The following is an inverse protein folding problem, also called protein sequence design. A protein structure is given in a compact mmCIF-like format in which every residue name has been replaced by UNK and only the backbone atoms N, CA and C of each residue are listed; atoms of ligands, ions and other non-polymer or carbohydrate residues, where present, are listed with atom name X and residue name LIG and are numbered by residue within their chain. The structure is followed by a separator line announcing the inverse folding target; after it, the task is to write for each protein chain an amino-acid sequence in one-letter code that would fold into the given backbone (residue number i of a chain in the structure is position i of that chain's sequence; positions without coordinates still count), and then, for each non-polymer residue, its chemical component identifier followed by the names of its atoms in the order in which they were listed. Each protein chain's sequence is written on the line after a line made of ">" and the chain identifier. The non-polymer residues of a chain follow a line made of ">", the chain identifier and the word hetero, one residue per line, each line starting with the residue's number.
data_IF_774582947031
#
_entry.id   IF_774582947031
#
_cell.length_a   1.000
_cell.length_b   1.000
_cell.length_c   1.000
_cell.angle_alpha   90.00
_cell.angle_beta   90.00
_cell.angle_gamma   90.00
#
_symmetry.space_group_name_H-M   'P 1'
#
loop_
_entity.id
_entity.type
_entity.pdbx_description
1 polymer ?
#
# COMPACT_ATOMS: atom_id res chain seq x y z
N UNK A 1 26.27 15.52 -10.56
CA UNK A 1 25.15 14.93 -9.68
C UNK A 1 25.77 13.50 -8.42
N UNK A 2 25.71 13.95 -7.52
CA UNK A 2 26.17 12.55 -6.51
C UNK A 2 25.83 11.38 -7.45
N UNK A 3 26.71 10.36 -7.33
CA UNK A 3 26.47 9.10 -8.01
C UNK A 3 25.54 8.20 -6.70
N UNK A 4 24.75 7.71 -7.50
CA UNK A 4 24.03 6.98 -6.47
C UNK A 4 24.52 5.96 -5.57
N UNK A 5 24.99 5.88 -4.17
CA UNK A 5 25.42 4.29 -3.49
C UNK A 5 24.76 3.00 -2.91
N UNK A 6 23.18 3.65 -3.39
CA UNK A 6 22.64 2.41 -3.23
C UNK A 6 22.46 0.99 -4.05
N UNK A 7 22.00 -0.14 -3.98
CA UNK A 7 21.75 -1.34 -4.90
C UNK A 7 21.47 -1.10 -6.24
N UNK A 8 21.81 -1.75 -7.17
CA UNK A 8 21.50 -2.02 -8.71
C UNK A 8 20.77 -3.19 -8.96
N UNK A 9 20.25 -3.34 -10.09
CA UNK A 9 20.22 -4.03 -10.89
C UNK A 9 21.28 -4.94 -11.50
N UNK A 10 21.39 -6.09 -12.15
CA UNK A 10 22.50 -6.17 -13.22
C UNK A 10 22.91 -5.04 -14.47
N UNK A 11 21.67 -4.37 -14.87
CA UNK A 11 21.79 -3.30 -16.06
C UNK A 11 21.74 -2.02 -15.81
N UNK A 12 22.54 -2.10 -14.17
CA UNK A 12 22.92 -0.94 -13.41
C UNK A 12 21.82 0.10 -12.68
N UNK A 13 20.60 -0.18 -13.34
CA UNK A 13 19.47 0.64 -12.62
C UNK A 13 19.61 0.88 -11.42
N UNK A 14 19.31 1.96 -10.64
CA UNK A 14 19.62 2.02 -9.01
C UNK A 14 18.15 1.39 -8.78
N UNK A 15 18.05 0.54 -7.66
CA UNK A 15 16.42 -0.02 -7.09
C UNK A 15 15.66 0.54 -6.68
N UNK A 16 15.83 2.21 -6.22
CA UNK A 16 14.77 2.85 -5.95
C UNK A 16 13.94 3.26 -7.39
N UNK A 17 15.18 3.49 -8.39
CA UNK A 17 14.35 3.70 -9.60
C UNK A 17 13.43 2.51 -10.26
N UNK A 18 14.05 1.46 -10.06
CA UNK A 18 13.17 0.25 -10.35
C UNK A 18 12.41 -0.33 -9.76
N UNK A 19 12.36 0.07 -8.36
CA UNK A 19 10.84 -0.03 -7.99
C UNK A 19 9.86 0.73 -7.81
N UNK A 20 9.98 1.77 -8.59
CA UNK A 20 9.19 2.99 -9.18
C UNK A 20 8.70 2.90 -10.29
N UNK A 21 9.78 2.36 -11.53
CA UNK A 21 9.18 1.98 -12.67
C UNK A 21 8.28 0.63 -12.40
N UNK A 22 8.33 -0.18 -11.46
CA UNK A 22 7.34 -1.27 -11.17
C UNK A 22 6.22 -0.89 -10.84
N UNK A 23 6.15 0.17 -9.62
CA UNK A 23 5.11 1.03 -9.47
C UNK A 23 4.09 1.66 -10.53
N UNK A 24 4.82 2.61 -11.63
CA UNK A 24 4.35 2.79 -12.81
C UNK A 24 3.80 1.81 -13.82
N UNK A 25 4.25 0.80 -13.92
CA UNK A 25 4.14 -0.69 -14.39
C UNK A 25 2.74 -1.18 -14.02
N UNK A 26 2.71 -0.89 -12.93
CA UNK A 26 1.10 -1.40 -12.32
C UNK A 26 0.39 -0.45 -12.19
N UNK A 27 0.57 0.63 -12.62
CA UNK A 27 -0.99 1.43 -13.28
C UNK A 27 -1.11 2.56 -11.93
N UNK A 28 -0.09 2.75 -11.03
CA UNK A 28 -0.15 4.11 -10.55
C UNK A 28 0.38 5.23 -11.27
N UNK A 29 -0.07 6.28 -10.45
CA UNK A 29 0.22 7.64 -10.54
C UNK A 29 1.69 7.94 -10.81
N UNK A 30 2.32 8.87 -11.36
CA UNK A 30 3.58 9.34 -11.09
C UNK A 30 3.55 9.39 -9.25
N UNK A 31 3.13 10.66 -8.61
CA UNK A 31 2.58 10.63 -7.50
C UNK A 31 2.09 9.42 -6.66
N UNK A 32 1.78 8.73 -6.64
CA UNK A 32 1.46 7.55 -6.05
C UNK A 32 2.64 6.62 -6.07
N UNK A 33 3.18 6.50 -7.38
CA UNK A 33 4.50 5.23 -7.25
C UNK A 33 5.46 5.82 -6.68
N UNK A 34 5.79 7.58 -6.59
CA UNK A 34 6.63 7.97 -5.13
C UNK A 34 6.09 7.79 -4.45
N UNK A 35 5.40 8.08 -3.89
CA UNK A 35 5.10 7.36 -2.35
C UNK A 35 5.04 5.89 -1.93
N UNK A 36 4.36 5.03 -2.68
CA UNK A 36 4.43 3.63 -2.46
C UNK A 36 6.15 3.50 -2.25
N UNK A 37 6.86 4.03 -3.45
CA UNK A 37 8.40 3.68 -3.80
C UNK A 37 8.94 3.98 -2.09
N UNK A 38 8.68 5.15 -1.83
CA UNK A 38 9.52 5.91 -0.32
C UNK A 38 8.89 5.24 0.97
N UNK A 39 8.08 4.31 0.89
CA UNK A 39 7.47 3.48 1.76
C UNK A 39 8.30 1.87 1.64
N UNK A 40 8.63 1.75 0.43
CA UNK A 40 9.49 0.29 0.43
C UNK A 40 11.05 1.10 0.88
N UNK A 41 11.45 2.23 0.63
CA UNK A 41 12.76 2.75 1.22
C UNK A 41 12.82 2.97 2.43
N UNK A 42 11.85 3.19 3.07
CA UNK A 42 11.50 3.23 5.22
C UNK A 42 11.74 2.15 5.36
N UNK A 43 11.32 1.11 4.85
CA UNK A 43 11.27 -0.35 5.01
C UNK A 43 12.42 -0.83 5.40
N UNK A 44 13.66 -1.09 4.01
CA UNK A 44 14.87 -1.86 3.71
C UNK A 44 15.70 -1.02 3.02
N UNK A 45 16.00 0.04 2.79
CA UNK A 45 17.02 1.29 2.07
C UNK A 45 16.77 0.43 1.08
N UNK A 46 15.82 -0.23 0.07
CA UNK A 46 16.21 -0.53 -0.98
C UNK A 46 17.28 -1.75 -1.10
N UNK A 47 17.65 -1.66 -0.39
CA UNK A 47 19.08 -3.33 -0.57
C UNK A 47 18.49 -4.78 -1.18
N UNK A 48 19.10 -4.87 -1.88
CA UNK A 48 18.83 -6.32 -2.54
C UNK A 48 18.70 -7.45 -1.76
N UNK A 49 19.20 -7.90 -1.03
CA UNK A 49 18.96 -8.59 -0.35
C UNK A 49 17.56 -8.98 0.37
N UNK A 50 16.90 -7.86 0.72
CA UNK A 50 15.51 -7.59 1.38
C UNK A 50 14.23 -7.61 0.26
N UNK A 51 15.08 -6.28 -0.82
CA UNK A 51 13.85 -6.83 -1.90
C UNK A 51 13.55 -7.87 -2.66
N UNK A 52 14.42 -9.20 -3.12
CA UNK A 52 14.45 -9.93 -3.12
C UNK A 52 14.83 -11.13 -2.92
N UNK A 53 15.13 -11.40 -1.07
CA UNK A 53 15.13 -12.19 -0.36
C UNK A 53 13.65 -12.37 0.51
N UNK A 54 14.24 -13.55 1.76
CA UNK A 54 13.26 -13.48 3.24
C UNK A 54 14.10 -13.16 4.10
N UNK A 55 13.29 -12.83 4.73
CA UNK A 55 14.17 -12.69 6.45
C UNK A 55 12.87 -12.82 8.03
N UNK A 56 13.16 -13.78 8.75
CA UNK A 56 12.62 -14.19 9.59
C UNK A 56 12.72 -12.87 11.01
N UNK A 57 11.46 -12.15 11.55
CA UNK A 57 11.20 -11.41 12.50
C UNK A 57 11.85 -12.06 13.40
N UNK A 58 12.51 -11.15 15.00
CA UNK A 58 12.92 -12.07 15.95
C UNK A 58 11.78 -12.03 16.69
N UNK A 59 10.38 -11.34 16.45
CA UNK A 59 8.93 -11.53 16.89
C UNK A 59 8.45 -13.10 16.25
N UNK A 60 7.64 -13.69 17.01
CA UNK A 60 7.26 -14.66 16.89
C UNK A 60 5.44 -14.46 16.87
N UNK A 61 4.72 -15.41 16.16
CA UNK A 61 3.21 -14.91 16.31
C UNK A 61 2.75 -15.59 17.39
N UNK A 62 1.50 -15.47 17.72
CA UNK A 62 1.01 -15.43 19.24
C UNK A 62 0.71 -17.11 19.30
N UNK A 63 1.15 -18.08 18.52
CA UNK A 63 1.41 -19.74 18.47
C UNK A 63 3.00 -19.50 18.65
N UNK A 64 4.23 -18.67 19.00
CA UNK A 64 5.54 -19.01 19.22
C UNK A 64 6.10 -19.48 17.46
N UNK A 65 5.26 -19.37 16.62
CA UNK A 65 6.05 -19.49 15.19
C UNK A 65 6.82 -18.44 14.78
N UNK A 66 7.52 -18.58 13.91
CA UNK A 66 8.97 -17.34 13.91
C UNK A 66 7.66 -16.71 12.21
N UNK A 67 7.58 -15.45 12.33
CA UNK A 67 7.25 -14.66 11.60
C UNK A 67 8.27 -14.09 9.90
N UNK A 68 7.70 -15.17 9.22
CA UNK A 68 8.58 -15.05 7.45
C UNK A 68 8.32 -13.61 7.23
N UNK A 69 9.27 -13.12 6.55
CA UNK A 69 8.87 -11.77 5.75
C UNK A 69 9.51 -11.95 4.53
N UNK A 70 8.87 -11.65 3.09
CA UNK A 70 8.85 -11.58 1.94
C UNK A 70 8.98 -10.53 1.36
N UNK A 71 10.11 -10.21 0.19
CA UNK A 71 10.38 -9.06 -0.69
C UNK A 71 9.89 -7.62 0.06
N UNK A 72 10.19 -6.80 -1.27
CA UNK A 72 9.88 -5.89 -1.20
C UNK A 72 9.40 -4.96 0.23
N UNK A 73 8.40 -5.09 0.57
CA UNK A 73 7.22 -4.33 1.62
C UNK A 73 7.33 -5.49 2.87
N UNK A 74 8.05 -6.24 2.87
CA UNK A 74 8.05 -7.63 4.17
C UNK A 74 7.04 -8.47 4.43
N UNK A 75 6.46 -8.84 3.13
CA UNK A 75 5.23 -9.19 3.37
C UNK A 75 5.20 -10.45 4.25
N UNK A 76 4.13 -10.64 5.51
CA UNK A 76 3.93 -11.34 6.20
C UNK A 76 2.59 -12.36 6.63
N UNK A 77 2.34 -13.08 7.64
CA UNK A 77 0.92 -13.45 8.40
C UNK A 77 0.21 -14.08 7.12
N UNK A 78 0.69 -15.00 6.04
CA UNK A 78 -0.44 -15.37 4.83
C UNK A 78 -0.12 -14.73 4.03
N UNK A 79 0.38 -13.57 3.75
CA UNK A 79 0.52 -12.53 2.47
C UNK A 79 1.38 -12.94 1.46
N UNK A 80 2.98 -13.27 2.54
CA UNK A 80 3.71 -13.78 1.89
C UNK A 80 3.54 -15.26 1.20
N UNK A 81 2.64 -15.73 1.21
CA UNK A 81 2.71 -17.11 0.85
C UNK A 81 1.62 -16.62 -0.23
N UNK A 82 0.47 -15.86 -0.15
CA UNK A 82 -0.08 -15.41 -1.72
C UNK A 82 0.84 -14.74 -2.41
N UNK A 83 2.13 -13.97 -2.16
CA UNK A 83 3.08 -13.26 -2.74
C UNK A 83 4.04 -14.26 -3.53
N UNK A 84 4.39 -15.25 -2.79
CA UNK A 84 5.49 -16.43 -3.29
C UNK A 84 4.36 -17.41 -4.47
N UNK A 85 3.51 -17.55 -4.05
CA UNK A 85 2.61 -18.09 -5.17
C UNK A 85 2.17 -17.27 -6.29
N UNK A 86 1.87 -15.87 -6.46
CA UNK A 86 2.17 -15.22 -7.44
C UNK A 86 3.49 -14.95 -7.90
N UNK A 87 4.40 -15.24 -7.19
CA UNK A 87 6.04 -14.79 -7.81
C UNK A 87 6.25 -15.91 -9.17
N UNK A 88 6.25 -17.29 -8.19
CA UNK A 88 5.59 -18.68 -9.02
C UNK A 88 5.67 -18.58 -10.26
N UNK A 89 3.86 -18.27 -10.05
CA UNK A 89 3.03 -18.32 -11.18
C UNK A 89 3.37 -17.40 -12.73
N UNK A 90 4.40 -16.46 -11.99
CA UNK A 90 4.77 -15.25 -13.24
C UNK A 90 6.35 -15.41 -13.21
N UNK A 91 6.82 -16.68 -12.81
CA UNK A 91 8.22 -17.28 -13.44
C UNK A 91 9.53 -16.34 -12.73
N UNK A 92 9.44 -15.99 -11.95
CA UNK A 92 10.36 -14.59 -11.31
C UNK A 92 10.43 -15.25 -9.92
N UNK A 93 9.93 -16.02 -9.68
CA UNK A 93 10.64 -16.82 -8.48
C UNK A 93 10.73 -18.42 -8.63
N UNK A 94 11.95 -19.22 -8.27
CA UNK A 94 12.04 -20.93 -8.27
C UNK A 94 13.16 -21.12 -7.78
N UNK A 95 12.22 -22.16 -6.31
CA UNK A 95 13.04 -22.95 -5.49
C UNK A 95 13.49 -21.69 -4.14
N UNK A 96 12.14 -21.19 -3.77
CA UNK A 96 12.50 -20.15 -2.72
C UNK A 96 13.09 -19.26 -3.21
N UNK A 97 13.65 -19.04 -4.21
CA UNK A 97 14.60 -17.83 -4.59
C UNK A 97 13.94 -16.88 -5.92
N UNK A 98 14.11 -15.38 -5.74
CA UNK A 98 13.43 -14.79 -6.28
C UNK A 98 14.13 -14.43 -7.43
N UNK A 99 14.21 -14.04 -8.18
CA UNK A 99 14.73 -13.61 -9.91
C UNK A 99 15.39 -11.74 -9.09
N UNK A 100 16.27 -11.48 -9.53
CA UNK A 100 16.84 -10.11 -9.14
C UNK A 100 16.57 -9.63 -10.51
N UNK A 101 16.05 -9.33 -11.00
CA UNK A 101 15.67 -8.51 -12.04
C UNK A 101 14.24 -7.45 -11.82
N UNK A 102 14.05 -6.30 -12.63
CA UNK A 102 13.12 -5.58 -13.09
C UNK A 102 11.27 -6.50 -13.46
N UNK A 103 11.46 -7.65 -14.17
CA UNK A 103 9.58 -8.29 -14.04
C UNK A 103 9.79 -8.96 -12.60
N UNK A 104 10.90 -9.12 -11.73
CA UNK A 104 10.58 -9.30 -10.13
C UNK A 104 9.59 -8.57 -9.52
N UNK A 105 10.25 -7.51 -9.60
CA UNK A 105 10.20 -6.18 -8.91
C UNK A 105 8.56 -5.91 -9.69
N UNK A 106 8.23 -5.97 -11.05
CA UNK A 106 7.20 -5.45 -11.59
C UNK A 106 5.28 -6.74 -11.07
N UNK A 107 6.57 -7.83 -11.12
CA UNK A 107 5.38 -8.71 -9.82
C UNK A 107 5.14 -8.30 -8.93
N UNK A 108 5.73 -8.15 -7.79
CA UNK A 108 5.73 -7.80 -6.44
C UNK A 108 4.81 -6.37 -6.39
N UNK A 109 5.00 -5.41 -7.46
CA UNK A 109 4.31 -4.31 -7.29
C UNK A 109 3.16 -4.36 -8.17
N UNK A 110 2.85 -4.81 -8.91
CA UNK A 110 1.62 -5.24 -9.59
C UNK A 110 0.77 -6.66 -8.41
N UNK A 111 1.08 -7.02 -7.42
CA UNK A 111 0.71 -7.60 -6.47
C UNK A 111 0.13 -7.14 -5.56
N UNK A 112 1.04 -5.72 -4.97
CA UNK A 112 1.09 -4.67 -3.95
C UNK A 112 -0.75 -4.21 -4.50
N UNK A 113 -0.36 -3.56 -5.60
CA UNK A 113 -1.51 -2.37 -6.24
C UNK A 113 -2.89 -3.45 -5.87
N UNK A 114 -2.36 -4.82 -6.31
CA UNK A 114 -3.95 -5.48 -6.51
C UNK A 114 -4.40 -5.95 -5.52
N UNK A 115 -3.71 -6.03 -4.09
CA UNK A 115 -4.17 -6.39 -2.60
C UNK A 115 -4.28 -4.48 -2.14
N UNK A 116 -3.85 -3.41 -2.61
CA UNK A 116 -4.42 -2.16 -2.50
C UNK A 116 -5.92 -2.19 -2.51
N UNK A 117 -6.31 -2.71 -3.93
CA UNK A 117 -7.46 -2.15 -4.58
C UNK A 117 -8.63 -3.40 -3.85
N UNK A 118 -8.28 -4.48 -3.32
CA UNK A 118 -9.20 -5.25 -2.69
C UNK A 118 -9.80 -4.43 -1.91
N UNK A 119 -11.01 -5.12 -1.30
CA UNK A 119 -11.93 -4.79 -0.42
C UNK A 119 -11.74 -4.28 1.17
N UNK A 120 -10.38 -5.30 1.64
CA UNK A 120 -9.80 -4.97 2.85
C UNK A 120 -8.77 -3.78 2.84
N UNK A 121 -8.66 -3.01 1.89
CA UNK A 121 -7.60 -1.94 2.06
C UNK A 121 -8.10 -0.77 1.05
N UNK A 122 -8.84 -1.02 -0.11
CA UNK A 122 -9.64 0.25 -0.63
C UNK A 122 -10.39 1.56 0.30
N UNK A 123 -11.40 0.98 0.81
CA UNK A 123 -12.08 1.57 2.23
C UNK A 123 -11.13 2.69 2.53
N UNK A 124 -9.81 2.06 2.95
CA UNK A 124 -8.94 2.53 3.54
C UNK A 124 -7.85 4.12 3.24
N UNK A 125 -7.38 3.73 1.88
CA UNK A 125 -6.65 4.28 0.88
C UNK A 125 -7.55 4.90 -0.35
N UNK A 126 -8.50 6.30 0.73
CA UNK A 126 -9.43 6.44 -0.18
C UNK A 126 -8.95 7.97 -0.92
N UNK A 127 -7.70 8.70 -0.08
CA UNK A 127 -7.14 9.81 -0.78
C UNK A 127 -6.01 9.59 -1.44
N UNK A 128 -5.35 8.44 -1.19
CA UNK A 128 -4.42 7.83 -2.42
C UNK A 128 -4.96 7.67 -3.81
N UNK A 129 -6.50 6.53 -3.71
CA UNK A 129 -7.05 6.45 -4.53
C UNK A 129 -7.67 7.41 -5.83
N UNK A 130 -8.25 8.19 -4.89
CA UNK A 130 -9.40 9.69 -5.71
C UNK A 130 -8.75 11.14 -5.63
N UNK A 131 -7.04 10.97 -5.62
CA UNK A 131 -6.60 12.01 -5.87
C UNK A 131 -5.34 11.55 -6.43
N UNK A 132 -5.33 10.98 -7.73
CA UNK A 132 -3.54 10.45 -8.01
C UNK A 132 -2.20 11.29 -7.83
N UNK A 133 -2.92 12.66 -8.54
CA UNK A 133 -1.53 13.65 -8.76
C UNK A 133 -1.77 14.76 -7.20
N UNK A 134 -1.97 14.21 -6.28
CA UNK A 134 -1.82 15.12 -5.04
C UNK A 134 -0.13 14.76 -4.29
N UNK A 135 -0.04 15.48 -3.72
CA UNK A 135 1.32 15.62 -3.36
C UNK A 135 2.02 14.54 -2.53
N UNK A 136 2.49 13.54 -3.19
CA UNK A 136 2.98 12.12 -2.76
C UNK A 136 3.10 12.01 -0.86
N UNK A 137 3.32 13.48 -0.22
CA UNK A 137 3.71 12.98 1.20
C UNK A 137 2.15 12.77 2.01
N UNK A 138 1.44 13.51 1.01
CA UNK A 138 -0.28 13.49 2.02
C UNK A 138 -0.52 12.15 1.90
N UNK A 139 -0.20 10.92 1.23
CA UNK A 139 -0.22 9.56 1.03
C UNK A 139 0.16 8.90 2.64
N UNK A 140 0.98 9.39 2.96
CA UNK A 140 2.17 8.66 4.07
C UNK A 140 0.82 8.07 5.17
N UNK A 141 0.25 8.62 5.79
CA UNK A 141 -0.36 8.21 7.14
C UNK A 141 -1.31 6.97 6.22
N UNK A 142 -1.67 7.38 5.09
CA UNK A 142 -3.01 6.05 4.32
C UNK A 142 -2.08 4.88 4.38
N UNK A 143 -1.02 4.97 3.62
CA UNK A 143 -0.17 3.84 3.49
C UNK A 143 0.27 3.78 4.42
N UNK A 144 1.03 4.36 5.25
CA UNK A 144 1.98 3.81 6.65
C UNK A 144 0.86 3.03 7.94
N UNK A 145 -0.51 3.59 7.76
CA UNK A 145 -1.26 3.57 8.89
C UNK A 145 -2.18 1.98 8.38
N UNK A 146 -2.62 1.61 7.32
CA UNK A 146 -3.53 1.07 6.48
C UNK A 146 -3.53 -0.20 5.98
N UNK A 147 -2.15 0.22 4.84
CA UNK A 147 -1.62 -0.91 3.91
C UNK A 147 -0.57 -1.45 4.14
N UNK A 148 0.92 -0.44 4.64
CA UNK A 148 1.81 -1.24 5.48
C UNK A 148 1.97 -1.57 6.66
N UNK A 149 1.39 -0.89 7.91
CA UNK A 149 0.69 -1.06 8.75
C UNK A 149 1.79 -1.20 10.09
N UNK A 150 2.87 -0.11 9.94
CA UNK A 150 4.13 0.37 10.77
C UNK A 150 3.28 1.16 12.11
N UNK A 151 3.79 1.53 12.71
CA UNK A 151 3.98 2.28 13.71
C UNK A 151 3.42 4.05 13.94
N UNK A 152 2.88 4.42 12.33
CA UNK A 152 3.02 5.84 12.11
C UNK A 152 2.22 6.57 13.03
N UNK A 153 2.47 7.40 13.40
CA UNK A 153 1.98 8.43 14.13
C UNK A 153 1.75 8.01 15.88
N UNK A 154 2.94 7.08 16.32
CA UNK A 154 2.39 6.50 17.76
C UNK A 154 4.31 7.07 18.24
N UNK A 155 4.33 7.22 19.45
CA UNK A 155 5.50 7.51 20.11
C UNK A 155 5.82 6.25 21.02
N UNK A 156 5.61 5.34 20.73
CA UNK A 156 5.47 3.97 21.64
C UNK A 156 5.21 2.77 21.09
N UNK A 157 5.84 1.20 20.50
CA UNK A 157 5.25 0.29 20.40
C UNK A 157 5.48 -1.07 21.20
N UNK A 158 4.83 -1.88 21.51
CA UNK A 158 4.81 -2.89 22.10
C UNK A 158 6.24 -3.96 22.24
N UNK A 159 6.72 -3.93 23.55
CA UNK A 159 8.49 -4.48 23.84
C UNK A 159 8.26 -5.98 23.65
N UNK A 160 9.48 -6.36 23.82
CA UNK A 160 9.46 -7.91 24.32
C UNK A 160 9.17 -7.96 25.16
N UNK A 161 8.62 -8.81 25.90
CA UNK A 161 8.20 -9.30 27.16
C UNK A 161 6.71 -8.87 27.84
N UNK A 162 6.30 -7.65 27.06
CA UNK A 162 5.16 -7.23 27.73
C UNK A 162 5.41 -5.44 27.54
N UNK A 163 4.74 -4.37 28.05
CA UNK A 163 4.44 -3.11 28.08
C UNK A 163 4.66 -2.46 26.99
N UNK A 164 5.06 -1.32 26.67
CA UNK A 164 5.27 -0.12 25.85
C UNK A 164 6.63 0.40 25.85
N UNK A 165 7.40 0.82 24.82
CA UNK A 165 8.77 1.20 24.73
C UNK A 165 8.60 2.41 23.65
N UNK A 166 9.40 3.34 23.84
CA UNK A 166 9.24 4.62 23.02
C UNK A 166 9.76 4.10 21.79
N UNK A 167 9.19 4.99 20.74
CA UNK A 167 9.65 4.67 19.38
C UNK A 167 9.14 6.21 18.90
N UNK A 168 9.86 6.38 18.06
CA UNK A 168 9.94 7.79 17.20
C UNK A 168 9.71 7.27 15.41
N UNK A 169 7.81 8.05 15.73
CA UNK A 169 7.77 7.28 14.50
C UNK A 169 8.08 8.68 13.71
N UNK A 170 8.09 9.93 14.00
CA UNK A 170 8.66 11.07 12.82
C UNK A 170 9.95 10.98 12.34
N UNK A 171 10.86 10.20 13.50
CA UNK A 171 12.36 9.94 12.65
C UNK A 171 12.00 8.88 11.71
N UNK A 172 11.54 8.38 11.64
CA UNK A 172 10.87 6.75 10.62
C UNK A 172 9.89 7.68 9.36
N UNK A 173 8.87 8.63 9.30
CA UNK A 173 8.51 9.51 8.56
C UNK A 173 9.44 10.10 7.76
N UNK A 174 10.75 10.90 8.65
CA UNK A 174 11.60 11.92 8.17
C UNK A 174 12.30 10.83 6.96
N UNK A 175 12.72 9.57 7.47
CA UNK A 175 13.59 8.88 7.06
C UNK A 175 12.39 8.37 5.55
N UNK A 176 11.56 8.27 5.53
CA UNK A 176 10.16 7.65 4.01
C UNK A 176 11.00 9.03 3.02
N UNK A 177 10.49 10.29 3.88
CA UNK A 177 10.68 11.39 3.48
C UNK A 177 11.86 11.72 2.40
N UNK A 178 12.67 11.42 3.46
CA UNK A 178 14.44 11.40 2.33
C UNK A 178 14.45 10.24 1.29
N UNK A 179 14.04 9.33 1.92
CA UNK A 179 13.58 8.60 0.02
C UNK A 179 13.02 8.94 -0.96
N UNK A 180 11.39 9.67 -0.74
CA UNK A 180 11.36 10.27 -1.76
C UNK A 180 11.84 11.61 -2.10
N UNK A 181 12.22 12.18 -1.55
CA UNK A 181 13.06 13.70 -2.26
C UNK A 181 14.40 13.13 -2.80
N UNK A 182 15.11 11.67 -2.27
CA UNK A 182 15.95 11.26 -3.49
C UNK A 182 15.75 11.05 -4.56
N UNK A 183 14.28 10.13 -4.43
CA UNK A 183 13.54 9.48 -5.69
C UNK A 183 13.94 10.44 -6.91
N UNK A 184 12.56 11.70 -6.63
CA UNK A 184 12.31 13.04 -6.86
C UNK A 184 13.55 13.19 -7.50
N UNK A 185 14.44 13.36 -6.80
CA UNK A 185 15.58 14.46 -7.78
C UNK A 185 16.40 13.58 -8.91
N UNK A 186 16.24 12.11 -8.89
CA UNK A 186 16.92 11.01 -9.81
C UNK A 186 16.11 11.53 -10.83
N UNK A 187 15.04 11.62 -10.73
CA UNK A 187 13.87 11.50 -11.88
C UNK A 187 13.85 12.60 -12.66
N UNK A 188 14.67 13.93 -11.99
CA UNK A 188 14.18 15.16 -12.49
C UNK A 188 13.27 15.95 -12.29
N UNK A 189 12.78 15.25 -10.79
CA UNK A 189 11.40 16.44 -10.52
C UNK A 189 11.74 17.12 -8.89
N UNK A 190 11.10 17.72 -8.19
CA UNK A 190 10.53 18.39 -7.55
C UNK A 190 11.11 17.81 -6.44
N UNK A 191 12.33 18.28 -6.04
CA UNK A 191 12.81 17.98 -4.66
C UNK A 191 12.24 18.75 -3.39
N UNK A 192 12.33 18.90 -1.86
CA UNK A 192 11.59 18.95 -1.01
C UNK A 192 10.17 18.82 -0.66
N UNK A 193 9.49 17.50 -1.24
CA UNK A 193 8.19 17.43 -0.88
C UNK A 193 8.21 17.60 0.86
N UNK A 194 7.23 18.09 1.66
CA UNK A 194 7.29 18.39 3.22
C UNK A 194 5.40 18.01 2.94
N UNK A 195 4.96 17.71 4.08
CA UNK A 195 4.10 17.89 4.27
C UNK A 195 3.64 19.42 4.69
N UNK A 196 2.99 19.74 3.50
CA UNK A 196 2.33 21.24 3.79
C UNK A 196 1.20 21.07 4.45
N UNK A 197 0.74 21.80 5.78
CA UNK A 197 -0.29 22.34 6.27
C UNK A 197 -1.25 22.17 5.63
N UNK A 198 -1.94 21.29 5.03
CA UNK A 198 -3.15 21.32 4.49
C UNK A 198 -4.17 22.71 5.49
N UNK A 199 -3.65 23.57 5.81
CA UNK A 199 -4.66 24.79 6.01
C UNK A 199 -6.40 24.75 4.88
N UNK A 200 -7.32 24.03 5.24
CA UNK A 200 -8.55 24.33 4.71
C UNK A 200 -8.56 25.64 4.38
N UNK A 201 -8.52 25.98 3.40
CA UNK A 201 -8.70 27.58 2.93
C UNK A 201 -10.15 27.70 3.14
N UNK A 202 -10.53 27.37 4.37
CA UNK A 202 -11.77 28.51 4.64
C UNK A 202 -11.25 29.92 4.76
N UNK A 203 -11.84 30.69 3.71
CA UNK A 203 -11.68 31.98 3.95
C UNK A 203 -13.07 32.49 4.86
N UNK A 204 -12.87 32.20 5.64
CA UNK A 204 -14.01 32.86 6.47
C UNK A 204 -14.21 34.34 6.17
N UNK A 205 -15.72 34.59 5.72
CA UNK A 205 -15.75 35.97 5.16
C UNK A 205 -15.66 36.95 6.01
N UNK A 206 -14.65 38.20 5.86
CA UNK A 206 -14.69 38.92 6.84
C UNK A 206 -15.60 39.03 7.77
N UNK A 207 -15.70 39.29 8.76
CA UNK A 207 -16.68 39.99 9.82
C UNK A 207 -16.53 41.10 9.85
N UNK A 208 -17.50 42.07 8.90
CA UNK A 208 -17.73 43.62 8.58
C UNK A 208 -18.63 43.90 10.24
N UNK A 209 -17.94 44.81 11.10
CA UNK A 209 -18.25 44.85 12.50
C UNK A 209 -19.78 45.53 12.12
N UNK A 210 -20.68 45.23 12.59
CA UNK A 210 -22.57 45.73 12.38
C UNK A 210 -22.57 47.31 12.32
N UNK A 211 -21.57 48.47 12.61
CA UNK A 211 -21.66 49.51 12.29
C UNK A 211 -21.27 49.70 10.95
N UNK A 212 -21.13 49.40 10.07
CA UNK A 212 -21.14 49.35 8.65
C UNK A 212 -22.50 48.79 7.61
N UNK A 213 -23.68 48.40 8.65
CA UNK A 213 -24.71 47.90 7.38
C UNK A 213 -25.40 49.16 7.79
N UNK A 214 -25.35 50.17 6.30
CA UNK A 214 -26.32 50.94 6.05
C UNK A 214 -27.20 49.90 4.95
N UNK A 215 -28.27 50.14 5.58
CA UNK A 215 -29.53 49.74 4.88
C UNK A 215 -29.76 49.19 3.21
N UNK A 216 -29.54 47.80 2.58
CA UNK A 216 -29.76 47.71 1.48
C UNK A 216 -30.38 46.60 2.08
N UNK A 217 -32.20 46.59 1.22
CA UNK A 217 -32.89 45.62 1.47
C UNK A 217 -32.15 44.36 0.72
N UNK A 218 -32.13 42.88 1.28
CA UNK A 218 -31.80 41.73 0.47
C UNK A 218 -32.64 41.05 -0.43
N UNK A 219 -32.24 41.30 -1.48
CA UNK A 219 -33.11 40.92 -2.95
C UNK A 219 -32.74 39.41 -2.99
N UNK A 220 -33.24 38.30 -1.91
CA UNK A 220 -32.64 37.20 -2.68
C UNK A 220 -33.31 36.62 -3.54
N UNK A 221 -32.92 36.63 -4.73
CA UNK A 221 -33.07 35.66 -5.98
C UNK A 221 -32.94 34.08 -5.73
N UNK A 222 -33.67 33.09 -5.53
CA UNK A 222 -33.65 32.07 -5.24
C UNK A 222 -33.21 31.38 -6.80
N UNK A 223 -32.34 30.48 -6.60
CA UNK A 223 -31.65 29.21 -7.56
C UNK A 223 -33.04 29.12 -8.04
N UNK A 224 -34.19 29.06 -9.31
CA UNK A 224 -34.81 27.90 -9.84
C UNK A 224 -33.70 26.62 -10.31
N UNK A 225 -34.59 25.74 -9.58
CA UNK A 225 -34.37 24.19 -9.45
C UNK A 225 -35.63 23.99 -10.25
N UNK A 226 -34.42 24.07 -12.28
CA UNK A 226 -35.66 23.34 -12.80
C UNK A 226 -35.97 21.75 -12.42
N UNK A 227 -37.36 21.79 -12.76
CA UNK A 227 -38.22 20.36 -12.80
C UNK A 227 -37.98 19.65 -13.49
N UNK A 228 -38.21 17.92 -12.95
CA UNK A 228 -38.05 17.17 -13.88
C UNK A 228 -38.88 16.28 -15.20
N UNK A 229 -39.11 17.70 -16.01
CA UNK A 229 -40.22 17.29 -16.97
C UNK A 229 -39.57 17.34 -18.53
N UNK A 230 -37.96 17.61 -18.12
CA UNK A 230 -37.23 18.48 -19.15
C UNK A 230 -36.73 17.26 -19.66
N UNK A 231 -36.82 16.09 -19.94
CA UNK A 231 -36.35 14.69 -20.35
C UNK A 231 -37.13 13.52 -21.09
N UNK A 232 -37.53 14.39 -22.02
CA UNK A 232 -38.37 13.44 -23.12
C UNK A 232 -37.51 13.95 -24.38
N UNK A 233 -36.83 13.60 -25.21
CA UNK A 233 -36.01 13.64 -26.89
C UNK A 233 -34.60 13.53 -26.89
N UNK A 234 -34.51 12.40 -27.24
CA UNK A 234 -33.44 11.55 -27.84
C UNK A 234 -31.77 11.86 -27.23
N UNK A 235 -30.96 10.81 -28.18
CA UNK A 235 -29.56 10.73 -27.35
C UNK A 235 -28.54 11.39 -28.45
N UNK A 236 -27.22 11.44 -27.37
CA UNK A 236 -26.14 11.69 -28.41
C UNK A 236 -25.41 11.06 -27.25
N UNK A 237 -24.30 10.02 -27.71
CA UNK A 237 -22.92 9.21 -27.19
C UNK A 237 -21.98 10.20 -27.29
N UNK A 238 -21.38 10.32 -26.71
CA UNK A 238 -19.98 10.99 -26.69
C UNK A 238 -18.92 10.28 -27.63
N UNK A 239 -18.72 10.44 -28.89
CA UNK A 239 -17.67 9.21 -29.27
C UNK A 239 -16.51 10.30 -28.67
N UNK A 240 -15.63 9.48 -28.22
CA UNK A 240 -14.26 9.34 -27.74
C UNK A 240 -12.86 9.35 -28.92
N UNK A 241 -12.61 9.78 -29.90
CA UNK A 241 -11.58 9.49 -30.76
C UNK A 241 -10.22 9.44 -29.99
N UNK A 242 -9.38 8.51 -30.28
CA UNK A 242 -8.46 8.19 -29.66
C UNK A 242 -7.01 8.94 -30.66
N UNK A 243 -5.94 9.09 -30.52
CA UNK A 243 -4.98 9.89 -30.87
C UNK A 243 -4.31 9.04 -32.13
N UNK A 244 -4.03 9.10 -33.45
CA UNK A 244 -3.08 8.35 -34.22
C UNK A 244 -1.97 8.73 -34.01
N UNK A 245 -1.24 7.19 -33.92
CA UNK A 245 0.36 7.39 -33.98
C UNK A 245 0.77 7.14 -35.33
N UNK A 246 1.57 7.96 -35.81
CA UNK A 246 2.31 7.69 -37.21
C UNK A 246 3.23 6.61 -36.96
N UNK A 247 2.55 5.27 -37.73
CA UNK A 247 3.34 4.04 -38.41
C UNK A 247 3.88 4.67 -39.81
N UNK A 248 5.32 4.67 -39.73
CA UNK A 248 6.06 4.82 -40.54
C UNK A 248 7.58 4.95 -40.83
N UNK A 249 8.38 3.73 -40.68
CA UNK A 249 9.53 3.46 -40.87
C UNK A 249 10.60 2.71 -40.83
N UNK A 250 10.21 1.63 -41.92
CA UNK A 250 10.88 0.26 -42.50
C UNK A 250 11.91 -0.78 -41.28
N UNK A 251 11.01 -2.00 -40.49
CA UNK A 251 12.01 -3.09 -40.55
C UNK A 251 11.21 -3.62 -40.88
N UNK A 252 11.97 -4.40 -41.84
CA UNK A 252 11.14 -6.10 -42.51
C UNK A 252 11.31 -7.20 -41.61
N UNK A 253 10.53 -7.91 -40.38
CA UNK A 253 10.58 -9.09 -39.87
C UNK A 253 10.67 -10.23 -41.53
N UNK A 254 11.76 -11.61 -40.84
CA UNK A 254 11.17 -12.64 -41.50
C UNK A 254 9.87 -13.14 -41.35
N UNK A 255 9.68 -13.54 -42.18
CA UNK A 255 8.14 -14.58 -42.45
C UNK A 255 8.43 -15.77 -41.43
N UNK A 256 7.85 -16.62 -40.82
CA UNK A 256 7.13 -17.64 -40.40
C UNK A 256 7.00 -17.46 -39.22
N UNK A 257 5.77 -17.13 -39.00
CA UNK A 257 5.20 -17.26 -37.74
C UNK A 257 3.62 -17.04 -37.77
N UNK A 258 2.78 -17.95 -37.67
CA UNK A 258 1.20 -17.63 -37.81
C UNK A 258 0.50 -17.20 -36.51
N UNK A 259 -0.07 -16.26 -36.30
CA UNK A 259 -0.44 -16.03 -34.82
C UNK A 259 -1.85 -17.32 -34.65
N UNK A 260 -1.83 -17.73 -33.82
CA UNK A 260 -3.07 -18.71 -33.03
C UNK A 260 -3.92 -18.30 -32.12
N UNK A 261 -4.63 -17.85 -32.84
CA UNK A 261 -6.16 -17.22 -31.90
C UNK A 261 -6.10 -17.22 -30.08
N UNK A 262 -5.53 -15.80 -29.47
CA UNK A 262 -5.79 -15.31 -28.45
C UNK A 262 -7.20 -15.19 -27.86
N UNK A 263 -8.12 -16.62 -27.62
CA UNK A 263 -9.19 -15.96 -27.04
C UNK A 263 -9.42 -15.42 -25.48
N UNK A 264 -9.64 -14.32 -25.21
CA UNK A 264 -9.86 -14.17 -23.66
C UNK A 264 -11.43 -14.69 -23.11
N UNK A 265 -10.33 -15.99 -21.64
CA UNK A 265 -12.08 -16.56 -21.38
C UNK A 265 -13.24 -16.20 -20.84
N UNK A 266 -14.11 -16.59 -21.25
CA UNK A 266 -15.65 -15.80 -21.23
C UNK A 266 -16.23 -16.50 -19.52
N UNK A 267 -16.36 -16.14 -18.95
CA UNK A 267 -16.61 -16.15 -16.97
C UNK A 267 -17.94 -16.60 -17.38
N UNK A 268 -18.50 -17.64 -17.05
CA UNK A 268 -20.05 -18.44 -16.86
C UNK A 268 -20.52 -17.85 -15.50
N UNK A 269 -21.57 -16.67 -15.15
CA UNK A 269 -21.89 -16.49 -14.41
C UNK A 269 -23.43 -17.09 -14.02
N UNK A 270 -22.94 -18.69 -13.38
CA UNK A 270 -23.88 -19.68 -12.82
C UNK A 270 -24.10 -19.61 -11.15
N UNK A 271 -24.57 -19.73 -10.41
CA UNK A 271 -24.70 -19.84 -8.98
C UNK A 271 -24.30 -21.80 -8.62
N UNK A 272 -23.57 -21.58 -8.32
CA UNK A 272 -23.08 -22.90 -7.53
C UNK A 272 -23.92 -22.73 -5.92
N UNK A 273 -25.21 -23.35 -6.01
CA UNK A 273 -26.00 -24.22 -5.12
C UNK A 273 -25.22 -25.53 -4.77
N UNK A 274 -24.28 -25.22 -3.65
CA UNK A 274 -23.85 -26.91 -2.97
C UNK A 274 -24.17 -26.27 -1.42
N UNK A 275 -25.25 -27.14 -0.96
CA UNK A 275 -25.92 -27.38 0.24
C UNK A 275 -24.29 -28.16 1.10
N UNK A 276 -24.10 -27.14 2.03
CA UNK A 276 -22.80 -27.47 3.03
C UNK A 276 -23.81 -27.37 4.74
N UNK A 277 -23.61 -28.52 4.33
CA UNK A 277 -24.25 -29.30 6.18
C UNK A 277 -22.97 -28.81 6.83
N UNK A 278 -23.34 -27.99 7.74
CA UNK A 278 -22.91 -27.55 8.87
C UNK A 278 -22.78 -28.69 9.76
N UNK A 279 -21.60 -28.90 10.11
CA UNK A 279 -21.81 -29.43 11.64
C UNK A 279 -22.36 -29.06 12.91
N UNK A 280 -23.42 -29.82 13.50
CA UNK A 280 -24.13 -29.36 14.91
C UNK A 280 -23.25 -28.69 15.75
N UNK A 281 -23.32 -27.54 16.10
CA UNK A 281 -22.32 -27.44 17.57
C UNK A 281 -22.96 -27.54 18.74
N UNK A 282 -22.41 -28.36 19.70
CA UNK A 282 -23.37 -28.98 21.03
C UNK A 282 -22.59 -27.51 22.12
N UNK A 283 -23.30 -26.66 22.64
CA UNK A 283 -22.58 -25.58 23.12
C UNK A 283 -21.87 -26.80 24.56
N UNK A 284 -21.06 -25.63 24.74
CA UNK A 284 -20.48 -26.31 26.20
C UNK A 284 -21.28 -26.46 27.42
N UNK A 285 -21.09 -27.40 27.81
CA UNK A 285 -22.10 -27.70 29.24
C UNK A 285 -21.19 -26.79 30.69
N UNK A 286 -22.81 -25.77 30.61
CA UNK A 286 -22.33 -24.42 32.00
C UNK A 286 -21.59 -25.48 33.29
N UNK A 287 -20.26 -25.75 33.57
CA UNK A 287 -20.00 -25.89 34.54
C UNK A 287 -20.58 -24.83 36.24
N UNK A 288 -21.32 -25.67 37.50
CA UNK A 288 -22.19 -24.73 37.99
C UNK A 288 -20.81 -24.67 39.14
N UNK A 289 -21.34 -22.94 39.78
CA UNK A 289 -20.00 -22.49 40.37
C UNK A 289 -19.57 -22.72 41.77
N UNK A 290 -19.29 -24.12 42.15
CA UNK A 290 -18.73 -24.79 43.71
C UNK A 290 -17.78 -24.83 43.24
N UNK A 291 -16.63 -25.01 42.66
CA UNK A 291 -15.22 -25.65 42.75
C UNK A 291 -13.93 -25.11 42.80
N UNK A 292 -14.01 -23.47 43.35
CA UNK A 292 -12.96 -22.56 42.72
C UNK A 292 -13.11 -22.45 44.34
N UNK A 293 -12.05 -23.14 45.24
CA UNK A 293 -11.51 -23.50 46.13
C UNK A 293 -10.30 -24.58 46.19
N UNK A 294 -9.33 -24.28 46.22
CA UNK A 294 -7.59 -25.27 46.41
C UNK A 294 -7.05 -25.66 45.27
N UNK A 295 -6.04 -24.43 45.27
CA UNK A 295 -4.41 -24.91 45.36
C UNK A 295 -4.03 -23.58 45.64
N UNK A 296 -3.44 -23.33 46.87
CA UNK A 296 -2.20 -22.57 47.40
C UNK A 296 -1.24 -23.53 47.07
N UNK A 297 0.00 -22.76 46.77
CA UNK A 297 1.45 -22.97 47.10
C UNK A 297 1.90 -24.04 46.27
N UNK A 298 2.43 -24.00 45.67
CA UNK A 298 3.67 -24.26 45.46
C UNK A 298 5.02 -24.01 44.80
N UNK A 299 6.48 -24.01 45.18
CA UNK A 299 7.11 -22.37 45.16
C UNK A 299 8.05 -22.18 44.02
N UNK A 300 8.50 -21.27 43.85
CA UNK A 300 9.21 -20.58 42.51
C UNK A 300 11.07 -21.14 42.81
N UNK A 301 11.56 -21.63 42.50
CA UNK A 301 13.16 -22.01 42.55
C UNK A 301 13.54 -19.85 41.75
N UNK A 302 14.25 -19.47 42.70
CA UNK A 302 15.02 -18.53 42.52
C UNK A 302 16.50 -18.97 41.53
N UNK A 303 16.23 -18.01 40.51
CA UNK A 303 17.15 -17.78 39.37
C UNK A 303 18.17 -16.88 39.63
N UNK A 304 19.43 -17.33 40.06
CA UNK A 304 20.60 -15.93 39.87
C UNK A 304 20.66 -15.08 39.08
N UNK A 305 21.08 -14.15 38.37
CA UNK A 305 21.31 -13.52 37.57
C UNK A 305 23.02 -13.53 36.94
N UNK A 306 23.21 -14.31 36.05
CA UNK A 306 24.44 -14.65 35.14
C UNK A 306 24.87 -13.43 34.44
N UNK A 307 25.77 -12.96 34.81
CA UNK A 307 26.77 -11.95 34.16
C UNK A 307 27.59 -12.21 32.93
N UNK A 308 27.13 -10.98 31.91
CA UNK A 308 27.86 -11.30 30.84
C UNK A 308 28.84 -10.52 30.46
N UNK A 309 30.18 -10.74 30.52
CA UNK A 309 31.64 -9.77 30.16
C UNK A 309 31.47 -9.48 28.65
N UNK A 310 32.08 -8.72 28.48
CA UNK A 310 32.12 -8.02 27.62
C UNK A 310 32.50 -8.14 25.63
#
# INVERSE_FOLDING_TARGET
>A
MAAYKGSKLPDGTPLNVAVYKAYRNAGLSHNQALAVTAEVGRENSFSAGTLFGNHTDPAATKGGKPIRNLGMLSWNQGRDKMLEDYLVKNGVMKNGVMAQNQANLNAQAAFSVREMKSPRYAGKLKNFWNNPNANPDVYARELGKHYIVWAYGQDTIKAKGGGRTAFDWRKHDNRRRGHLNTLAGMLGGKTNYQAQAQQPTFQAPSFRPASELKVAKPTFTAPSWQSPEALKGAPVAPSFNPPKWQTGGDINPPSDIQPTGFKPPEWNSEPLEQEFKAPAFKPPEFMPPEQLQTVQQTAMPELEPQEWQT
#
